data_IF_628218829501
#
_entry.id   IF_628218829501
#
_cell.length_a   1.000
_cell.length_b   1.000
_cell.length_c   1.000
_cell.angle_alpha   90.00
_cell.angle_beta   90.00
_cell.angle_gamma   90.00
#
_symmetry.space_group_name_H-M   'P 1'
#
loop_
_entity.id
_entity.type
_entity.pdbx_description
1 polymer ?
#
# COMPACT_ATOMS: atom_id res chain seq x y z
N UNK A 1 -19.16 -20.36 7.43
CA UNK A 1 -18.66 -19.83 6.31
C UNK A 1 -17.11 -19.24 6.25
N UNK A 2 -16.48 -20.40 5.53
CA UNK A 2 -14.53 -19.84 5.63
C UNK A 2 -14.91 -18.02 4.42
N UNK A 3 -14.10 -17.08 5.24
CA UNK A 3 -14.22 -16.23 4.08
C UNK A 3 -12.58 -15.79 3.96
N UNK A 4 -12.01 -15.75 2.78
CA UNK A 4 -10.64 -15.66 2.50
C UNK A 4 -10.30 -14.59 1.60
N UNK A 5 -9.45 -14.04 2.35
CA UNK A 5 -8.85 -12.74 1.62
C UNK A 5 -7.10 -13.09 0.55
N UNK A 6 -7.41 -13.47 -1.15
CA UNK A 6 -6.32 -13.48 -1.52
C UNK A 6 -5.73 -12.54 -2.59
N UNK A 7 -4.78 -11.83 -2.42
CA UNK A 7 -3.98 -11.20 -2.86
C UNK A 7 -2.69 -11.15 -2.99
N UNK A 8 -1.65 -10.67 -4.26
CA UNK A 8 -0.38 -11.13 -4.48
C UNK A 8 0.11 -9.27 -5.23
N UNK A 9 1.34 -9.52 -5.62
CA UNK A 9 1.99 -8.72 -6.88
C UNK A 9 2.29 -7.07 -5.85
N UNK A 10 1.88 -6.98 -4.77
CA UNK A 10 1.72 -5.45 -4.13
C UNK A 10 3.35 -5.04 -4.54
N UNK A 11 3.96 -5.35 -4.99
CA UNK A 11 5.42 -4.76 -5.31
C UNK A 11 5.86 -3.18 -4.22
N UNK A 12 5.77 -3.55 -3.34
CA UNK A 12 6.13 -2.72 -2.13
C UNK A 12 7.74 -2.45 -2.06
N UNK A 13 7.60 -0.99 -2.13
CA UNK A 13 9.25 -0.40 -2.42
C UNK A 13 9.55 -0.25 -3.94
N UNK A 14 9.00 -0.81 -4.90
CA UNK A 14 9.02 -0.38 -6.35
C UNK A 14 8.89 0.88 -6.74
N UNK A 15 9.07 1.38 -8.04
CA UNK A 15 8.95 3.00 -8.42
C UNK A 15 9.35 3.94 -7.79
N UNK A 16 10.30 3.53 -6.71
CA UNK A 16 10.49 5.21 -5.97
C UNK A 16 10.89 6.54 -6.96
N UNK A 17 11.26 6.17 -7.98
CA UNK A 17 11.41 7.01 -9.01
C UNK A 17 10.48 7.86 -9.89
N UNK A 18 8.92 7.44 -9.53
CA UNK A 18 8.13 8.18 -9.76
C UNK A 18 7.40 8.97 -8.69
N UNK A 19 8.09 9.12 -7.40
CA UNK A 19 7.21 9.28 -6.34
C UNK A 19 8.31 10.81 -5.51
N UNK A 20 8.17 11.47 -4.90
CA UNK A 20 9.04 12.46 -3.95
C UNK A 20 9.13 12.48 -2.37
N UNK A 21 10.13 12.69 -1.77
CA UNK A 21 10.00 12.84 -0.35
C UNK A 21 8.92 13.79 0.49
N UNK A 22 8.21 13.12 1.09
CA UNK A 22 6.89 13.71 1.60
C UNK A 22 8.05 14.48 2.96
N UNK A 23 7.89 15.78 2.95
CA UNK A 23 8.48 16.38 4.13
C UNK A 23 8.11 16.45 5.35
N UNK A 24 6.86 16.24 5.90
CA UNK A 24 6.41 15.90 6.77
C UNK A 24 6.66 14.08 7.52
N UNK A 25 6.78 13.47 6.60
CA UNK A 25 7.36 11.91 7.00
C UNK A 25 8.58 11.45 7.07
N UNK A 26 9.41 12.15 5.50
CA UNK A 26 10.88 11.91 5.18
C UNK A 26 10.78 10.29 4.56
N UNK A 27 9.64 10.30 4.17
CA UNK A 27 9.21 9.07 3.29
C UNK A 27 9.06 9.56 1.87
N UNK A 28 8.76 8.74 0.44
CA UNK A 28 8.99 8.43 -0.31
C UNK A 28 7.49 8.16 -0.87
N UNK A 29 6.79 9.28 -0.88
CA UNK A 29 5.13 9.46 -1.53
C UNK A 29 4.54 8.07 -1.96
N UNK A 30 5.70 7.58 -3.17
CA UNK A 30 5.08 6.10 -4.05
C UNK A 30 5.36 5.60 -3.11
N UNK A 31 5.53 5.10 -1.85
CA UNK A 31 5.57 3.96 -0.77
C UNK A 31 4.45 4.17 0.11
N UNK A 32 4.11 5.45 0.43
CA UNK A 32 2.54 5.64 1.10
C UNK A 32 1.56 5.17 -0.14
N UNK A 33 2.03 5.64 -1.51
CA UNK A 33 0.49 5.25 -2.50
C UNK A 33 0.29 3.53 -2.12
N UNK A 34 1.18 3.05 -2.00
CA UNK A 34 1.22 1.95 -2.16
C UNK A 34 0.61 1.11 -0.20
N UNK A 35 1.10 1.85 0.31
CA UNK A 35 0.17 1.67 2.00
C UNK A 35 -0.83 1.47 1.80
N UNK A 36 -1.35 2.65 1.33
CA UNK A 36 -2.76 3.40 1.56
C UNK A 36 -3.44 2.75 0.94
N UNK A 37 -2.97 2.07 -0.16
CA UNK A 37 -4.40 1.05 -1.27
C UNK A 37 -3.87 -0.16 -0.52
N UNK A 38 -2.68 -0.71 -0.29
CA UNK A 38 -3.20 -2.32 0.67
C UNK A 38 -4.16 -1.76 1.71
N UNK A 39 -4.11 -1.04 2.75
CA UNK A 39 -5.26 -0.69 3.50
C UNK A 39 -6.41 -0.86 3.09
N UNK A 40 -6.76 -0.42 2.42
CA UNK A 40 -8.09 -0.82 1.71
C UNK A 40 -8.69 -2.00 1.08
N UNK A 41 -8.01 -2.68 1.10
CA UNK A 41 -7.82 -4.06 0.81
C UNK A 41 -8.22 -4.95 1.80
N UNK A 42 -7.52 -4.62 3.09
CA UNK A 42 -7.11 -5.00 4.55
C UNK A 42 -8.78 -4.45 5.37
N UNK A 43 -8.73 -3.51 5.03
CA UNK A 43 -10.36 -2.99 5.52
C UNK A 43 -11.67 -3.65 4.87
N UNK A 44 -11.62 -4.10 3.76
CA UNK A 44 -12.69 -5.06 2.93
C UNK A 44 -12.42 -6.57 3.66
N UNK A 45 -11.67 -6.93 4.02
CA UNK A 45 -11.39 -8.17 4.44
C UNK A 45 -11.81 -8.05 5.73
N UNK A 46 -11.51 -7.30 6.51
CA UNK A 46 -11.88 -7.12 8.25
C UNK A 46 -13.43 -7.56 8.50
N UNK A 47 -14.03 -6.43 7.74
CA UNK A 47 -15.44 -6.26 7.47
C UNK A 47 -16.76 -7.53 7.39
#
# INVERSE_FOLDING_TARGET
MIKILHLSDIHMGSGFSHGRINPATGINTRLEDFVNTLAKCIDRAIA
#
